data_IF_703168038945
#
_entry.id   IF_703168038945
#
_cell.length_a   1.000
_cell.length_b   1.000
_cell.length_c   1.000
_cell.angle_alpha   90.00
_cell.angle_beta   90.00
_cell.angle_gamma   90.00
#
_symmetry.space_group_name_H-M   'P 1'
#
loop_
_entity.id
_entity.type
_entity.pdbx_description
1 polymer ?
#
# COMPACT_ATOMS: atom_id res chain seq x y z
N UNK A 1 15.00 -2.01 0.28
CA UNK A 1 13.81 -1.29 0.83
C UNK A 1 14.09 -0.92 2.34
N UNK A 2 13.88 -0.29 2.55
CA UNK A 2 14.69 0.63 4.10
C UNK A 2 12.81 0.69 5.13
N UNK A 3 12.98 -0.24 5.81
CA UNK A 3 11.79 -0.16 6.86
C UNK A 3 11.84 1.03 7.46
N UNK A 4 12.92 1.58 7.94
CA UNK A 4 12.93 2.60 8.83
C UNK A 4 12.37 4.10 7.92
N UNK A 5 13.20 3.88 6.64
CA UNK A 5 12.32 5.28 5.82
C UNK A 5 11.10 5.13 5.49
N UNK A 6 10.49 3.53 5.40
CA UNK A 6 8.96 3.89 5.28
C UNK A 6 8.31 4.37 6.29
N UNK A 7 8.60 3.96 7.31
CA UNK A 7 7.96 4.34 8.65
C UNK A 7 7.76 5.91 8.99
N UNK A 8 8.85 6.34 8.70
CA UNK A 8 9.16 8.25 8.73
C UNK A 8 8.09 8.64 7.67
N UNK A 9 8.28 8.05 6.62
CA UNK A 9 7.11 8.69 5.18
C UNK A 9 6.02 8.24 5.60
N UNK A 10 5.35 7.63 6.50
CA UNK A 10 3.72 7.29 6.60
C UNK A 10 3.59 8.12 7.79
N UNK A 11 4.58 8.09 9.08
CA UNK A 11 4.47 9.43 9.96
C UNK A 11 4.34 10.67 9.83
N UNK A 12 5.21 10.81 8.44
CA UNK A 12 5.54 12.00 8.04
C UNK A 12 4.40 12.28 6.72
N UNK A 13 3.13 11.13 6.56
CA UNK A 13 1.67 11.88 5.60
C UNK A 13 0.83 11.78 6.74
N UNK A 14 0.79 11.36 7.83
CA UNK A 14 -0.01 11.33 8.96
C UNK A 14 0.31 12.67 10.12
N UNK A 15 1.53 13.03 10.09
CA UNK A 15 1.96 14.01 11.16
C UNK A 15 1.84 13.62 12.08
N UNK A 16 2.22 12.57 12.49
CA UNK A 16 2.62 11.68 13.44
C UNK A 16 4.00 12.14 14.27
N UNK A 17 4.24 12.13 15.36
CA UNK A 17 5.07 12.10 16.23
C UNK A 17 5.91 10.38 16.52
N UNK A 18 7.01 10.36 16.76
CA UNK A 18 7.31 9.22 17.66
C UNK A 18 6.31 8.50 18.57
N UNK A 19 6.13 9.72 19.42
CA UNK A 19 5.36 9.17 20.33
C UNK A 19 3.78 9.06 20.21
N UNK A 20 3.28 9.45 19.11
CA UNK A 20 1.94 9.10 18.52
C UNK A 20 1.86 7.73 18.03
N UNK A 21 2.95 7.39 17.56
CA UNK A 21 3.10 6.02 16.83
C UNK A 21 3.19 5.06 17.78
N UNK A 22 3.82 4.86 18.68
CA UNK A 22 3.99 4.24 20.09
C UNK A 22 2.65 4.43 20.35
N UNK A 23 1.95 4.82 20.84
CA UNK A 23 0.27 5.15 21.48
C UNK A 23 -0.30 4.08 20.32
N UNK A 24 -0.39 4.51 18.94
CA UNK A 24 -0.63 3.71 18.09
C UNK A 24 -0.57 2.29 17.58
N UNK A 25 0.78 1.54 17.76
CA UNK A 25 0.96 0.48 17.84
C UNK A 25 0.96 0.05 18.95
N UNK A 26 0.78 0.22 20.22
CA UNK A 26 0.88 -0.53 21.42
C UNK A 26 2.63 -0.78 21.67
N UNK A 27 3.46 0.04 21.43
CA UNK A 27 4.73 -0.15 21.72
C UNK A 27 4.62 0.76 22.77
N UNK A 28 6.02 0.51 23.40
CA UNK A 28 6.56 1.87 23.89
C UNK A 28 7.63 2.48 23.34
N UNK A 29 7.93 3.88 24.25
CA UNK A 29 8.49 4.96 23.62
C UNK A 29 9.95 4.54 23.53
N UNK A 30 10.67 3.44 24.17
CA UNK A 30 11.66 3.32 23.94
C UNK A 30 11.82 2.30 23.23
N UNK A 31 10.57 1.17 22.35
CA UNK A 31 11.14 0.81 21.36
C UNK A 31 10.72 1.31 20.37
N UNK A 32 9.98 2.42 20.16
CA UNK A 32 10.22 3.17 19.27
C UNK A 32 11.46 4.00 18.81
N UNK A 33 11.95 4.59 19.65
CA UNK A 33 13.34 5.39 19.52
C UNK A 33 14.39 4.58 19.34
N UNK A 34 14.44 3.34 19.77
CA UNK A 34 15.35 2.50 19.17
C UNK A 34 15.03 2.18 18.14
N UNK A 35 13.92 1.63 17.55
CA UNK A 35 13.95 1.50 16.01
C UNK A 35 14.48 2.32 15.15
N UNK A 36 14.70 3.71 15.52
CA UNK A 36 15.07 5.20 15.01
C UNK A 36 16.70 5.34 14.92
N UNK A 37 16.68 4.97 16.60
CA UNK A 37 18.04 4.96 16.74
C UNK A 37 19.31 4.25 16.64
N UNK A 38 19.08 2.91 16.41
CA UNK A 38 20.13 1.46 16.46
C UNK A 38 19.70 1.65 14.70
N UNK A 39 20.85 0.70 14.74
CA UNK A 39 21.20 0.48 13.23
C UNK A 39 20.47 -1.10 12.50
N UNK A 40 19.48 -1.40 13.37
CA UNK A 40 18.89 -2.94 13.36
C UNK A 40 17.95 -2.50 12.55
N UNK A 41 16.56 -3.55 11.77
CA UNK A 41 16.02 -3.65 11.08
C UNK A 41 14.87 -4.21 12.03
N UNK A 42 13.41 -3.27 12.31
CA UNK A 42 12.74 -4.28 12.92
C UNK A 42 12.28 -5.40 12.45
N UNK A 43 11.69 -6.25 14.00
CA UNK A 43 11.02 -7.45 13.78
C UNK A 43 10.08 -7.83 13.20
N UNK A 44 9.71 -8.46 12.27
CA UNK A 44 8.10 -8.65 11.59
C UNK A 44 7.16 -8.68 12.54
N UNK A 45 7.14 -8.97 14.31
CA UNK A 45 5.85 -8.78 15.30
C UNK A 45 5.91 -7.19 15.48
N UNK A 46 6.90 -6.56 15.18
CA UNK A 46 7.38 -4.97 15.61
C UNK A 46 6.69 -4.66 14.19
N UNK A 47 7.07 -4.79 13.32
CA UNK A 47 6.66 -4.36 11.74
C UNK A 47 4.92 -4.34 11.89
N UNK A 48 4.24 -5.83 12.44
CA UNK A 48 3.12 -5.86 11.94
C UNK A 48 2.12 -5.07 13.24
N UNK A 49 2.88 -4.64 14.40
CA UNK A 49 2.20 -3.71 15.33
C UNK A 49 2.15 -2.18 14.87
N UNK A 50 2.97 -2.30 14.61
CA UNK A 50 3.38 -0.87 13.98
C UNK A 50 1.83 -0.59 12.19
N UNK A 51 1.94 -1.24 11.19
CA UNK A 51 1.12 -1.53 10.37
C UNK A 51 -0.44 -1.42 10.97
N UNK A 52 -0.79 -2.17 12.07
CA UNK A 52 -1.96 -1.99 12.41
C UNK A 52 -2.10 -0.50 13.33
N UNK A 53 -1.10 0.23 13.64
CA UNK A 53 -1.20 1.46 14.58
C UNK A 53 -1.79 2.42 13.14
N UNK A 54 -0.73 2.05 11.75
CA UNK A 54 -1.14 2.87 10.87
C UNK A 54 -2.65 2.72 10.08
N UNK A 55 -2.90 1.50 10.23
CA UNK A 55 -4.17 0.74 9.63
C UNK A 55 -3.99 0.28 8.20
N UNK A 56 -2.51 -0.34 7.89
CA UNK A 56 -2.46 -0.95 6.82
C UNK A 56 -1.95 -2.45 7.04
N UNK A 57 -1.93 -2.90 5.68
CA UNK A 57 -1.53 -4.49 5.54
C UNK A 57 0.18 -4.04 5.70
N UNK A 58 0.94 -5.72 6.21
CA UNK A 58 2.20 -5.37 5.69
C UNK A 58 2.64 -6.00 4.33
N UNK A 59 1.42 -5.81 3.12
CA UNK A 59 1.60 -5.78 1.76
C UNK A 59 1.72 -4.41 1.10
N UNK A 60 0.76 -3.27 1.81
CA UNK A 60 0.77 -2.16 1.21
C UNK A 60 2.15 -1.50 2.05
N UNK A 61 2.23 -1.91 3.50
CA UNK A 61 3.86 -1.22 4.03
C UNK A 61 5.07 -1.44 3.07
N UNK A 62 5.19 -2.94 2.32
CA UNK A 62 6.20 -2.96 1.60
C UNK A 62 5.97 -2.54 0.12
N UNK A 63 4.73 -2.21 -0.56
CA UNK A 63 4.74 -1.51 -2.11
C UNK A 63 5.36 -0.43 -1.92
N UNK A 64 6.53 -0.83 -2.74
CA UNK A 64 7.45 -0.27 -3.44
C UNK A 64 6.92 0.42 -4.52
N UNK A 65 6.90 2.10 -4.17
CA UNK A 65 6.99 2.78 -5.61
C UNK A 65 5.15 3.02 -5.79
N UNK A 66 4.22 2.44 -5.39
CA UNK A 66 3.00 2.20 -5.54
C UNK A 66 2.21 3.64 -5.23
N UNK A 67 2.79 4.37 -4.74
CA UNK A 67 2.20 5.78 -4.93
C UNK A 67 2.52 7.06 -6.11
N UNK A 68 1.78 6.45 -6.63
CA UNK A 68 1.71 6.92 -8.06
C UNK A 68 0.31 7.47 -8.32
N UNK A 69 0.64 8.92 -8.04
CA UNK A 69 -0.66 10.04 -8.47
C UNK A 69 -1.14 9.30 -9.68
N UNK A 70 -2.70 9.08 -9.32
CA UNK A 70 -3.69 8.83 -10.01
C UNK A 70 -4.05 10.03 -10.93
N UNK A 71 -3.97 9.66 -12.33
CA UNK A 71 -4.57 10.89 -13.53
C UNK A 71 -5.87 11.17 -13.17
N UNK A 72 -6.13 12.33 -13.46
CA UNK A 72 -7.53 12.72 -13.41
C UNK A 72 -8.50 11.73 -13.89
N UNK A 73 -8.28 10.96 -15.01
CA UNK A 73 -9.61 10.01 -15.68
C UNK A 73 -9.42 8.38 -14.51
N UNK A 74 -8.34 8.29 -14.23
CA UNK A 74 -7.51 6.98 -13.04
C UNK A 74 -9.20 7.63 -12.09
N UNK A 75 -8.46 9.02 -11.32
CA UNK A 75 -9.79 9.17 -10.52
C UNK A 75 -11.28 9.12 -10.54
N UNK A 76 -11.28 9.36 -11.75
CA UNK A 76 -13.00 9.31 -12.58
C UNK A 76 -13.43 7.77 -12.40
N UNK A 77 -12.64 7.04 -13.07
CA UNK A 77 -12.87 5.47 -13.12
C UNK A 77 -12.60 4.79 -11.49
N UNK A 78 -12.16 5.51 -10.76
CA UNK A 78 -12.15 4.30 -9.50
C UNK A 78 -13.51 5.26 -8.74
N UNK A 79 -13.86 6.62 -9.00
CA UNK A 79 -15.13 7.25 -8.28
C UNK A 79 -16.44 5.98 -8.67
N UNK A 80 -16.45 6.05 -10.43
CA UNK A 80 -17.21 5.17 -10.94
C UNK A 80 -17.55 3.62 -10.39
N UNK A 81 -16.11 3.13 -10.22
CA UNK A 81 -16.39 2.00 -9.49
C UNK A 81 -16.42 1.96 -8.59
N UNK A 82 -16.56 2.69 -7.01
CA UNK A 82 -17.14 2.67 -6.35
C UNK A 82 -18.75 2.72 -5.85
N UNK A 83 -19.11 3.56 -7.04
CA UNK A 83 -20.90 3.40 -6.82
C UNK A 83 -21.95 2.11 -7.77
N UNK A 84 -20.82 1.13 -8.11
CA UNK A 84 -21.39 -0.46 -8.87
C UNK A 84 -21.72 -1.09 -7.79
N UNK A 85 -22.81 -2.26 -7.90
CA UNK A 85 -23.52 -3.23 -7.27
C UNK A 85 -21.77 -3.93 -7.18
N UNK A 86 -22.12 -4.83 -6.24
CA UNK A 86 -21.23 -5.93 -6.35
C UNK A 86 -20.96 -7.14 -7.72
N UNK A 87 -22.16 -7.40 -7.99
CA UNK A 87 -22.45 -7.71 -9.51
C UNK A 87 -21.35 -7.27 -10.69
N UNK A 88 -22.16 -5.69 -10.60
CA UNK A 88 -21.67 -4.99 -11.53
C UNK A 88 -19.97 -4.70 -11.60
N UNK A 89 -19.41 -4.92 -10.71
CA UNK A 89 -18.18 -4.79 -10.08
C UNK A 89 -17.28 -6.47 -11.33
N UNK A 90 -18.23 -7.52 -10.83
CA UNK A 90 -17.77 -8.94 -11.11
C UNK A 90 -17.75 -8.93 -12.42
N UNK A 91 -18.80 -8.24 -13.26
CA UNK A 91 -18.86 -7.67 -14.62
C UNK A 91 -18.02 -7.41 -15.29
N UNK A 92 -17.54 -6.39 -14.62
CA UNK A 92 -16.94 -5.37 -15.10
C UNK A 92 -15.33 -5.66 -15.61
N UNK A 93 -15.35 -6.21 -14.13
CA UNK A 93 -13.72 -7.25 -13.96
C UNK A 93 -13.88 -8.15 -15.12
N UNK A 94 -14.84 -9.21 -15.58
CA UNK A 94 -14.67 -10.00 -16.51
C UNK A 94 -13.91 -9.81 -17.31
N UNK A 95 -14.88 -8.70 -18.03
CA UNK A 95 -14.59 -7.96 -19.30
C UNK A 95 -12.90 -7.38 -19.26
N UNK A 96 -12.51 -6.61 -18.49
CA UNK A 96 -11.01 -6.48 -18.47
C UNK A 96 -10.26 -7.54 -18.74
N UNK A 97 -10.69 -8.85 -18.01
CA UNK A 97 -9.59 -9.74 -17.95
C UNK A 97 -9.46 -10.49 -19.41
N UNK A 98 -10.98 -10.45 -20.50
CA UNK A 98 -11.33 -10.74 -21.41
C UNK A 98 -10.38 -10.04 -22.21
N UNK A 99 -10.26 -8.30 -22.07
CA UNK A 99 -9.83 -7.73 -22.88
C UNK A 99 -8.46 -8.22 -22.63
N UNK A 100 -7.75 -8.32 -21.75
CA UNK A 100 -6.52 -8.49 -21.74
C UNK A 100 -5.68 -9.81 -22.45
N UNK A 101 -6.25 -10.52 -21.75
CA UNK A 101 -6.22 -12.57 -22.81
C UNK A 101 -6.11 -11.67 -24.25
N UNK A 102 -7.40 -10.78 -25.05
CA UNK A 102 -6.79 -10.44 -26.26
C UNK A 102 -6.01 -10.11 -26.67
N UNK A 103 -5.06 -9.18 -25.91
CA UNK A 103 -4.49 -8.10 -25.82
C UNK A 103 -2.75 -8.74 -25.84
N UNK A 104 -2.70 -9.91 -25.06
CA UNK A 104 -1.79 -10.63 -25.10
C UNK A 104 -1.63 -11.48 -26.33
N UNK A 105 -2.75 -12.28 -26.96
CA UNK A 105 -2.57 -12.57 -28.38
C UNK A 105 -2.29 -11.86 -29.75
N UNK A 106 -2.05 -10.73 -29.34
CA UNK A 106 -2.44 -9.84 -30.20
C UNK A 106 -0.56 -9.48 -30.41
N UNK A 107 -0.30 -9.58 -28.91
CA UNK A 107 1.28 -8.94 -28.56
C UNK A 107 2.01 -10.28 -29.11
N UNK A 108 1.46 -11.59 -29.04
CA UNK A 108 2.33 -12.79 -29.67
C UNK A 108 2.41 -13.01 -30.87
N UNK A 109 1.18 -12.71 -31.45
CA UNK A 109 1.26 -12.81 -33.02
C UNK A 109 2.14 -11.86 -33.67
N UNK A 110 2.21 -10.97 -33.31
CA UNK A 110 3.54 -9.56 -33.47
C UNK A 110 4.55 -9.90 -33.69
N UNK A 111 4.91 -10.94 -32.30
CA UNK A 111 6.52 -11.03 -32.47
C UNK A 111 7.07 -12.24 -33.39
N UNK A 112 5.93 -12.59 -33.85
CA UNK A 112 6.32 -13.84 -34.75
C UNK A 112 6.52 -13.50 -36.25
#
# INVERSE_FOLDING_TARGET
MDAKARIRELMQERGWSEYRLAIASGLSQSTVANIFNRNTTPSVTTLESICDGFGITLSQFFAEGDMVELTAEQKEMFAAWSTLTKEQKDVLYQLILVMKQAWRKRIRRSCT
#
